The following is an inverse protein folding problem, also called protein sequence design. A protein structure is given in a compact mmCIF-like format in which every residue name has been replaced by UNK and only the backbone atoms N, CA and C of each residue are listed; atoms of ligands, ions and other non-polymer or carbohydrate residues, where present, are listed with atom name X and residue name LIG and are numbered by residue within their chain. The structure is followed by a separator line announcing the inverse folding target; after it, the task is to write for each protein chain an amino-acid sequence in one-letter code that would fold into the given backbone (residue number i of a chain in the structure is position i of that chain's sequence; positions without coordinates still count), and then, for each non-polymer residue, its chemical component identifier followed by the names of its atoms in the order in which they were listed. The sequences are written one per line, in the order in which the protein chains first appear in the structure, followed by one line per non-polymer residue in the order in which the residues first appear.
data_IF_965964115731
#
_entry.id   IF_965964115731
#
_cell.length_a   1.000
_cell.length_b   1.000
_cell.length_c   1.000
_cell.angle_alpha   90.00
_cell.angle_beta   90.00
_cell.angle_gamma   90.00
#
_symmetry.space_group_name_H-M   'P 1'
#
loop_
_entity.id
_entity.type
_entity.pdbx_description
1 polymer ?
#
# COMPACT_ATOMS: atom_id res chain seq x y z
N UNK A 1 32.96 -2.44 19.46
CA UNK A 1 31.88 -1.60 18.40
C UNK A 1 32.14 -2.62 17.50
N UNK A 2 30.60 -2.64 16.75
CA UNK A 2 30.89 -4.14 15.61
C UNK A 2 31.13 -3.59 14.59
N UNK A 3 31.72 -4.61 13.64
CA UNK A 3 32.42 -3.99 12.40
C UNK A 3 31.43 -3.95 11.29
N UNK A 4 31.25 -3.26 10.62
CA UNK A 4 30.16 -2.97 9.79
C UNK A 4 30.03 -3.28 8.33
N UNK A 5 31.17 -4.30 8.03
CA UNK A 5 31.66 -4.77 6.95
C UNK A 5 31.34 -6.33 6.38
N UNK A 6 30.12 -6.05 7.10
CA UNK A 6 29.46 -7.37 6.65
C UNK A 6 28.20 -6.43 5.50
N UNK A 7 28.53 -6.43 4.38
CA UNK A 7 28.15 -5.66 3.38
C UNK A 7 26.42 -6.42 3.02
N UNK A 8 25.26 -5.42 3.39
CA UNK A 8 24.22 -6.03 3.28
C UNK A 8 23.90 -6.53 1.32
N UNK A 9 23.89 -8.14 1.22
CA UNK A 9 23.93 -8.43 -0.17
C UNK A 9 22.31 -8.08 -0.46
N UNK A 10 21.75 -7.87 -1.37
CA UNK A 10 21.02 -7.04 -1.71
C UNK A 10 20.30 -8.47 -2.86
N UNK A 11 19.67 -9.22 -2.28
CA UNK A 11 18.57 -10.26 -3.43
C UNK A 11 17.19 -10.12 -3.88
N UNK A 12 17.39 -9.73 -5.71
CA UNK A 12 16.15 -9.34 -5.96
C UNK A 12 15.37 -10.37 -6.03
N UNK A 13 14.23 -10.82 -5.54
CA UNK A 13 13.59 -12.09 -5.27
C UNK A 13 12.76 -12.38 -6.15
N UNK A 14 11.70 -11.72 -6.68
CA UNK A 14 10.59 -11.33 -7.92
C UNK A 14 10.83 -9.98 -8.21
N UNK A 15 9.68 -9.73 -9.14
CA UNK A 15 9.38 -8.73 -10.13
C UNK A 15 7.74 -8.52 -10.06
N UNK A 16 7.50 -7.35 -9.85
CA UNK A 16 5.96 -7.07 -9.49
C UNK A 16 5.39 -6.46 -10.67
N UNK A 17 3.93 -7.04 -11.28
CA UNK A 17 3.53 -5.89 -12.75
C UNK A 17 3.50 -4.16 -12.11
N UNK A 18 4.19 -3.61 -13.17
CA UNK A 18 4.13 -1.91 -13.40
C UNK A 18 2.57 -1.40 -13.83
N UNK A 19 2.43 -1.41 -12.39
CA UNK A 19 1.27 -0.04 -12.25
C UNK A 19 1.46 1.06 -11.38
N UNK A 20 2.46 1.24 -10.72
CA UNK A 20 2.76 2.35 -9.55
C UNK A 20 2.97 3.17 -10.54
N UNK A 21 2.34 4.54 -10.63
CA UNK A 21 2.41 5.76 -11.48
C UNK A 21 3.76 6.74 -10.70
N UNK A 22 4.91 6.58 -11.52
CA UNK A 22 6.07 7.00 -11.54
C UNK A 22 6.16 8.44 -10.52
N UNK A 23 5.36 9.03 -11.06
CA UNK A 23 5.16 10.73 -10.30
C UNK A 23 4.55 11.05 -8.87
N UNK A 24 3.86 9.88 -8.57
CA UNK A 24 3.42 10.06 -7.33
C UNK A 24 4.32 8.94 -6.19
N UNK A 25 4.92 9.77 -4.87
CA UNK A 25 6.12 9.60 -4.43
C UNK A 25 6.02 8.44 -3.13
N UNK A 26 4.26 8.91 -2.94
CA UNK A 26 3.83 7.70 -1.79
C UNK A 26 3.33 6.88 -1.88
N UNK A 27 3.14 6.10 -3.02
CA UNK A 27 2.11 5.03 -3.43
C UNK A 27 2.72 3.86 -3.44
N UNK A 28 3.55 3.69 -2.47
CA UNK A 28 3.88 1.82 -1.35
C UNK A 28 3.78 1.99 0.05
N UNK A 29 3.69 1.57 0.78
CA UNK A 29 3.81 1.42 2.05
C UNK A 29 3.60 -0.40 2.70
N UNK A 30 4.33 -0.26 4.25
CA UNK A 30 4.14 -1.66 5.08
C UNK A 30 3.72 -1.67 6.40
N UNK A 31 3.83 -2.77 6.91
CA UNK A 31 3.57 -3.14 8.18
C UNK A 31 4.47 -4.34 8.19
N UNK A 32 5.14 -4.45 10.12
CA UNK A 32 5.84 -6.10 9.71
C UNK A 32 5.15 -7.51 9.21
N UNK A 33 3.77 -7.36 8.79
CA UNK A 33 3.36 -8.56 7.94
C UNK A 33 2.85 -8.97 6.93
N UNK A 34 2.11 -7.13 6.18
CA UNK A 34 1.30 -7.24 5.16
C UNK A 34 2.59 -5.51 4.50
N UNK A 35 2.64 -5.46 2.83
CA UNK A 35 2.72 -4.49 2.59
C UNK A 35 1.84 -4.15 1.37
N UNK A 36 1.66 -2.78 0.90
CA UNK A 36 0.93 -3.06 -0.06
C UNK A 36 1.42 -1.69 -1.05
N UNK A 37 1.08 -1.62 -2.46
CA UNK A 37 1.39 -0.86 -3.17
C UNK A 37 0.14 -0.50 -4.02
N UNK A 38 -0.18 0.84 -4.50
CA UNK A 38 -1.38 1.24 -5.64
C UNK A 38 -0.44 1.41 -6.67
N UNK A 39 -1.64 0.55 -7.83
CA UNK A 39 -1.24 1.27 -8.99
C UNK A 39 -2.11 2.13 -9.56
N UNK A 40 -3.24 2.30 -10.98
CA UNK A 40 -3.79 3.14 -11.06
C UNK A 40 -5.17 3.74 -10.25
N UNK A 41 -5.98 2.95 -10.04
CA UNK A 41 -7.10 2.40 -9.50
C UNK A 41 -7.24 1.24 -8.31
N UNK A 42 -6.06 0.53 -8.24
CA UNK A 42 -6.57 -0.49 -7.22
C UNK A 42 -5.21 -0.51 -6.23
N UNK A 43 -5.43 -1.37 -5.33
CA UNK A 43 -4.44 -1.34 -4.37
C UNK A 43 -3.98 -3.37 -4.41
N UNK A 44 -2.86 -3.52 -4.35
CA UNK A 44 -2.20 -4.98 -4.11
C UNK A 44 -1.50 -4.57 -2.54
N UNK A 45 -2.39 -5.72 -1.60
CA UNK A 45 -1.82 -6.48 -0.82
C UNK A 45 -0.87 -7.33 -0.44
N UNK A 46 -0.22 -7.70 -0.17
CA UNK A 46 1.12 -8.45 -0.05
C UNK A 46 1.14 -9.14 1.48
N UNK A 47 1.60 -10.24 1.62
CA UNK A 47 2.20 -10.97 3.23
C UNK A 47 3.47 -10.56 2.39
N UNK A 48 4.52 -9.89 3.87
CA UNK A 48 5.94 -9.53 4.23
C UNK A 48 6.71 -11.59 3.90
N UNK A 49 5.89 -11.57 4.43
CA UNK A 49 6.77 -13.04 5.09
C UNK A 49 6.91 -14.12 3.73
N UNK A 50 5.92 -14.17 2.77
CA UNK A 50 6.07 -15.15 1.48
C UNK A 50 6.19 -14.39 0.28
N UNK A 51 5.97 -13.10 0.26
CA UNK A 51 5.60 -12.14 -0.56
C UNK A 51 4.53 -12.35 -1.59
N UNK A 52 3.41 -12.73 -0.83
CA UNK A 52 2.53 -13.56 -1.59
C UNK A 52 1.26 -12.39 -1.72
N UNK A 53 -0.06 -12.63 -2.82
CA UNK A 53 -0.77 -11.64 -2.76
C UNK A 53 -2.05 -12.45 -1.96
N UNK A 54 -2.35 -10.95 -0.56
CA UNK A 54 -3.76 -11.46 0.21
C UNK A 54 -4.70 -11.15 -0.59
N UNK A 55 -4.81 -9.47 -1.54
CA UNK A 55 -5.90 -8.44 -1.52
C UNK A 55 -5.69 -7.92 -2.56
N UNK A 56 -6.47 -7.81 -3.40
CA UNK A 56 -6.50 -6.81 -4.91
C UNK A 56 -7.97 -6.23 -4.50
N UNK A 57 -7.98 -5.30 -3.83
CA UNK A 57 -8.78 -3.71 -3.81
C UNK A 57 -9.04 -3.01 -4.91
N UNK A 58 -10.11 -3.14 -5.11
CA UNK A 58 -10.63 -2.17 -6.51
C UNK A 58 -10.91 -0.84 -5.31
N UNK A 59 -9.97 0.14 -5.29
CA UNK A 59 -10.01 1.22 -4.13
C UNK A 59 -11.07 2.78 -4.42
N UNK A 60 -10.31 2.90 -5.96
CA UNK A 60 -10.80 4.38 -6.39
C UNK A 60 -11.50 4.03 -7.94
N UNK A 61 -12.00 5.06 -7.91
CA UNK A 61 -12.86 5.67 -9.37
C UNK A 61 -11.92 6.34 -10.60
N UNK A 62 -10.78 6.85 -9.60
CA UNK A 62 -9.33 7.82 -10.35
C UNK A 62 -8.23 7.17 -9.66
N UNK A 63 -7.28 8.40 -10.76
CA UNK A 63 -6.57 7.99 -9.96
C UNK A 63 -5.67 7.52 -8.55
N UNK A 64 -5.12 7.35 -7.90
CA UNK A 64 -4.60 7.06 -6.33
C UNK A 64 -3.29 7.74 -6.58
N UNK A 65 -3.55 8.70 -5.64
CA UNK A 65 -2.25 9.45 -5.33
C UNK A 65 -1.36 9.57 -4.19
N UNK A 66 -2.04 8.53 -3.81
CA UNK A 66 -0.98 8.60 -1.99
C UNK A 66 -2.02 7.85 -1.40
N UNK A 67 -1.02 6.37 -0.79
CA UNK A 67 -1.25 5.13 0.53
C UNK A 67 -0.07 5.22 1.71
N UNK A 68 -0.89 5.58 2.78
CA UNK A 68 -0.10 5.45 3.93
C UNK A 68 -0.31 4.70 5.01
N UNK A 69 0.50 3.58 5.78
CA UNK A 69 -0.24 3.21 6.57
C UNK A 69 -0.15 3.56 7.65
N UNK A 70 -1.16 2.45 8.62
CA UNK A 70 -1.14 3.21 10.11
C UNK A 70 -0.02 2.70 10.88
N UNK A 71 0.30 3.29 11.21
CA UNK A 71 2.14 3.30 12.77
C UNK A 71 1.45 2.44 13.74
N UNK A 72 0.16 2.40 14.41
CA UNK A 72 -0.03 1.92 15.54
C UNK A 72 -1.10 0.62 15.42
N UNK A 73 -1.86 0.06 14.29
CA UNK A 73 -2.62 -0.61 13.82
C UNK A 73 -1.83 -1.44 12.46
N UNK A 74 -1.05 -2.15 12.28
CA UNK A 74 -0.48 -2.62 11.34
C UNK A 74 -1.22 -3.48 10.29
N UNK A 75 -2.49 -3.70 10.87
CA UNK A 75 -3.82 -4.23 9.31
C UNK A 75 -4.39 -2.92 9.08
N UNK A 76 -4.42 -1.59 8.92
CA UNK A 76 -4.56 -0.95 8.90
C UNK A 76 -3.99 0.14 7.58
N UNK A 77 -4.19 1.23 6.29
CA UNK A 77 -3.74 1.56 5.90
C UNK A 77 -4.66 2.55 5.07
N UNK A 78 -4.46 3.52 4.53
CA UNK A 78 -5.04 4.60 4.12
C UNK A 78 -4.72 5.23 2.38
N UNK A 79 -5.66 5.33 1.49
CA UNK A 79 -5.58 5.85 0.26
C UNK A 79 -6.08 6.86 -0.04
N UNK A 80 -5.67 7.99 -1.06
CA UNK A 80 -5.82 9.19 -1.62
C UNK A 80 -6.02 9.44 -2.84
N UNK A 81 -7.10 9.42 -3.66
CA UNK A 81 -7.44 9.60 -5.05
C UNK A 81 -7.93 10.93 -5.65
N UNK A 82 -7.47 11.41 -6.81
CA UNK A 82 -8.25 12.29 -7.41
C UNK A 82 -9.85 12.56 -7.73
N UNK A 83 -10.42 11.56 -7.11
CA UNK A 83 -11.82 11.12 -7.04
C UNK A 83 -12.64 11.76 -6.10
N UNK A 84 -11.32 12.32 -5.02
CA UNK A 84 -11.64 13.45 -3.80
C UNK A 84 -11.84 12.48 -2.63
N UNK A 85 -11.88 11.45 -2.53
CA UNK A 85 -11.87 10.89 -1.40
C UNK A 85 -10.63 10.30 -1.03
N UNK A 86 -10.80 10.39 0.50
CA UNK A 86 -9.53 9.39 1.21
C UNK A 86 -10.56 8.21 1.63
N UNK A 87 -9.49 6.69 1.72
CA UNK A 87 -10.47 5.76 1.81
C UNK A 87 -9.33 4.50 2.71
N UNK A 88 -10.01 4.73 4.14
CA UNK A 88 -9.35 3.66 5.17
C UNK A 88 -9.88 2.34 4.86
N UNK A 89 -8.71 1.48 4.61
CA UNK A 89 -8.99 -0.34 4.48
C UNK A 89 -8.51 -0.82 5.77
N UNK A 90 -8.89 -1.79 5.79
CA UNK A 90 -8.43 -2.76 7.00
C UNK A 90 -8.12 -4.40 6.17
N UNK A 91 -6.90 -4.68 6.43
CA UNK A 91 -6.82 -6.06 6.00
C UNK A 91 -7.19 -6.80 6.27
N UNK A 92 -7.61 -7.38 7.48
CA UNK A 92 -7.82 -8.33 7.86
C UNK A 92 -9.60 -8.08 8.48
N UNK A 93 -10.30 -7.25 7.51
CA UNK A 93 -11.55 -7.50 7.70
C UNK A 93 -12.00 -8.18 6.58
N UNK A 94 -13.52 -9.46 6.73
CA UNK A 94 -13.41 -10.13 5.66
C UNK A 94 -14.17 -9.53 4.58
N UNK A 95 -14.42 -8.07 4.55
CA UNK A 95 -14.95 -7.40 3.23
C UNK A 95 -14.28 -6.56 3.42
N UNK A 96 -13.78 -6.40 1.58
CA UNK A 96 -13.01 -5.21 0.96
C UNK A 96 -14.00 -4.18 0.92
N UNK A 97 -14.79 -3.75 2.04
CA UNK A 97 -15.26 -2.82 1.93
C UNK A 97 -14.29 -1.52 2.99
N UNK A 98 -13.43 -0.58 2.59
CA UNK A 98 -13.54 0.46 2.67
C UNK A 98 -14.34 1.50 3.36
N UNK A 99 -14.00 2.48 4.55
CA UNK A 99 -14.79 3.47 4.48
C UNK A 99 -14.07 4.86 4.10
N UNK A 100 -14.91 5.34 3.32
CA UNK A 100 -14.74 6.22 2.08
C UNK A 100 -14.94 7.67 3.16
N UNK A 101 -13.76 8.54 3.01
CA UNK A 101 -14.27 10.00 3.38
C UNK A 101 -14.34 10.98 2.44
N UNK A 102 -15.01 12.06 2.18
CA UNK A 102 -15.02 12.77 1.14
C UNK A 102 -14.15 13.63 1.70
N UNK A 103 -12.88 14.47 0.63
CA UNK A 103 -12.40 15.73 0.70
C UNK A 103 -12.97 16.90 0.19
N UNK A 104 -13.75 17.57 1.03
CA UNK A 104 -14.15 18.94 0.40
C UNK A 104 -12.96 19.83 -0.29
N UNK A 105 -12.69 20.47 -1.05
CA UNK A 105 -11.97 21.65 -0.96
C UNK A 105 -12.58 22.78 -1.13
N UNK A 106 -11.92 23.96 -0.76
CA UNK A 106 -12.32 24.64 0.53
C UNK A 106 -12.15 25.95 -0.40
#
# INVERSE_FOLDING_TARGET
MPDWKEGFQLEQTRLHPSGCQQWHSAIVGGSDKYFAFCSTLSVYVYSTRGFQLEKLIDAHSKCITCLSWCPSNPSMFATGSIDGFVTVWDVEADEDKGNMVEHKEQ
#
